data_IF_817672278710
#
_entry.id   IF_817672278710
#
_cell.length_a   1.000
_cell.length_b   1.000
_cell.length_c   1.000
_cell.angle_alpha   90.00
_cell.angle_beta   90.00
_cell.angle_gamma   90.00
#
_symmetry.space_group_name_H-M   'P 1'
#
loop_
_entity.id
_entity.type
_entity.pdbx_description
1 polymer ?
#
# COMPACT_ATOMS: atom_id res chain seq x y z
N UNK A 1 23.65 -33.40 58.62
CA UNK A 1 24.59 -31.95 58.20
C UNK A 1 24.53 -31.54 57.45
N UNK A 2 24.17 -29.85 57.54
CA UNK A 2 23.70 -28.57 57.24
C UNK A 2 25.21 -28.56 56.02
N UNK A 3 24.81 -28.24 54.74
CA UNK A 3 25.93 -28.07 53.95
C UNK A 3 25.07 -27.26 52.84
N UNK A 4 25.64 -25.80 52.99
CA UNK A 4 25.17 -24.60 52.13
C UNK A 4 25.56 -24.61 50.78
N UNK A 5 24.69 -23.82 50.10
CA UNK A 5 25.00 -23.71 48.24
C UNK A 5 25.90 -22.47 48.24
N UNK A 6 27.10 -23.02 47.39
CA UNK A 6 27.78 -21.74 47.21
C UNK A 6 26.96 -20.98 45.85
N UNK A 7 26.36 -19.56 45.86
CA UNK A 7 25.47 -18.78 44.90
C UNK A 7 27.10 -17.87 44.19
N UNK A 8 27.53 -18.09 43.17
CA UNK A 8 28.61 -17.19 42.17
C UNK A 8 28.25 -16.58 41.88
N UNK A 9 28.22 -15.11 42.46
CA UNK A 9 28.01 -13.88 42.30
C UNK A 9 28.66 -13.41 40.71
N UNK A 10 28.21 -13.47 39.51
CA UNK A 10 28.46 -12.58 38.20
C UNK A 10 28.56 -11.41 38.30
N UNK A 11 30.05 -10.65 38.53
CA UNK A 11 30.01 -8.88 38.41
C UNK A 11 29.41 -8.26 36.89
N UNK A 12 28.55 -7.68 36.96
CA UNK A 12 27.77 -6.74 36.14
C UNK A 12 28.49 -5.38 35.53
N UNK A 13 29.32 -4.87 34.89
CA UNK A 13 30.10 -3.75 35.05
C UNK A 13 29.31 -2.40 34.67
N UNK A 14 28.22 -2.51 34.60
CA UNK A 14 27.42 -1.36 33.95
C UNK A 14 26.11 -0.57 34.65
N UNK A 15 26.19 -0.63 36.31
CA UNK A 15 25.71 -0.52 37.12
C UNK A 15 26.41 1.22 37.90
N UNK A 16 26.38 1.95 36.72
CA UNK A 16 26.68 3.72 37.35
C UNK A 16 25.08 4.56 37.60
N UNK A 17 25.55 4.67 38.75
CA UNK A 17 23.91 4.96 39.38
C UNK A 17 24.78 6.58 39.85
N UNK A 18 23.71 7.04 39.03
CA UNK A 18 24.53 8.56 39.12
C UNK A 18 24.05 9.13 40.28
N UNK A 19 24.81 9.94 41.16
CA UNK A 19 23.94 10.38 42.41
C UNK A 19 24.05 11.89 42.38
N UNK A 20 22.49 12.06 42.56
CA UNK A 20 21.51 13.20 42.65
C UNK A 20 22.14 14.28 44.08
N UNK A 21 22.49 14.80 44.22
CA UNK A 21 22.62 16.19 45.20
C UNK A 21 23.87 17.32 44.50
N UNK A 22 22.91 18.28 44.41
CA UNK A 22 22.72 19.36 45.16
C UNK A 22 24.18 20.85 45.13
N UNK A 23 23.53 21.70 44.72
CA UNK A 23 24.30 22.85 44.67
C UNK A 23 25.66 23.21 44.62
N UNK A 24 25.94 24.18 43.66
CA UNK A 24 26.91 24.91 43.52
C UNK A 24 26.77 26.26 42.55
N UNK A 25 26.35 27.77 43.20
CA UNK A 25 26.39 28.86 42.91
C UNK A 25 27.35 29.17 42.00
N UNK A 26 27.64 29.44 40.46
CA UNK A 26 27.92 30.24 39.46
C UNK A 26 27.09 31.35 39.23
N UNK A 27 27.57 32.47 39.50
CA UNK A 27 27.34 33.81 38.88
C UNK A 27 28.13 34.16 38.95
N UNK A 28 27.97 34.32 37.62
CA UNK A 28 28.21 35.41 36.23
C UNK A 28 28.35 35.36 34.80
N UNK A 29 27.64 36.64 34.50
CA UNK A 29 27.60 36.78 32.67
C UNK A 29 26.68 36.36 31.97
N UNK A 30 25.53 35.96 32.17
CA UNK A 30 24.24 36.73 30.65
C UNK A 30 24.45 37.71 30.40
N UNK A 31 25.04 37.60 29.36
CA UNK A 31 24.23 38.50 28.23
C UNK A 31 23.09 38.16 27.88
N UNK A 32 21.89 39.20 28.66
CA UNK A 32 20.59 39.16 28.17
C UNK A 32 20.16 39.80 26.50
N UNK A 33 20.57 38.85 25.51
CA UNK A 33 19.70 38.96 24.09
C UNK A 33 18.02 38.69 24.45
N UNK A 34 17.32 39.93 24.83
CA UNK A 34 16.36 40.22 25.10
C UNK A 34 15.76 40.38 23.75
N UNK A 35 15.33 38.76 23.43
CA UNK A 35 14.31 39.07 21.92
C UNK A 35 12.94 39.06 22.70
N UNK A 36 12.59 40.26 22.94
CA UNK A 36 11.02 40.53 22.98
C UNK A 36 10.30 39.80 21.86
N UNK A 37 9.88 38.56 21.61
CA UNK A 37 9.07 38.34 20.72
C UNK A 37 7.50 38.18 20.92
N UNK A 38 7.53 39.47 20.75
CA UNK A 38 5.81 40.58 20.61
C UNK A 38 4.57 39.24 20.14
N UNK A 39 3.84 39.14 20.62
CA UNK A 39 2.68 37.90 20.89
C UNK A 39 2.30 38.05 19.33
N UNK A 40 2.57 37.05 18.52
CA UNK A 40 2.39 37.05 16.91
C UNK A 40 1.11 37.01 16.87
N UNK A 41 0.71 38.01 15.78
CA UNK A 41 -0.46 38.12 15.15
C UNK A 41 -0.84 37.02 14.60
N UNK A 42 -2.00 36.62 14.66
CA UNK A 42 -2.60 35.48 14.26
C UNK A 42 -2.37 35.49 12.17
N UNK A 43 -1.53 34.93 12.55
CA UNK A 43 -0.97 35.26 10.59
C UNK A 43 -2.36 34.62 9.96
N UNK A 44 -2.44 35.38 8.42
CA UNK A 44 -3.75 35.33 7.56
C UNK A 44 -3.24 33.43 7.14
N UNK A 45 -4.65 33.29 6.57
CA UNK A 45 -4.71 31.95 5.97
C UNK A 45 -3.77 31.90 4.77
N UNK A 46 -3.56 32.71 4.16
CA UNK A 46 -2.38 32.89 2.95
C UNK A 46 -1.30 33.13 3.18
N UNK A 47 -0.97 33.33 4.41
CA UNK A 47 0.55 33.72 5.12
C UNK A 47 1.26 32.34 5.61
N UNK A 48 0.18 31.10 5.83
CA UNK A 48 0.96 30.21 5.78
C UNK A 48 1.16 29.40 5.45
N UNK A 49 0.95 29.66 3.69
CA UNK A 49 1.32 28.99 2.48
C UNK A 49 2.83 29.52 2.58
N UNK A 50 3.77 30.58 2.61
CA UNK A 50 4.33 31.62 1.98
C UNK A 50 5.59 30.55 3.36
N UNK A 51 5.41 30.80 4.30
CA UNK A 51 6.06 30.25 5.91
C UNK A 51 5.93 28.57 5.13
N UNK A 52 5.19 27.66 4.98
CA UNK A 52 5.52 26.74 4.56
C UNK A 52 6.39 26.15 3.47
N UNK A 53 6.16 27.31 2.39
CA UNK A 53 7.02 27.12 1.30
C UNK A 53 8.16 27.67 1.52
N UNK A 54 8.83 28.34 2.25
CA UNK A 54 10.08 29.07 2.73
C UNK A 54 10.90 28.23 3.76
N UNK A 55 10.01 27.12 4.35
CA UNK A 55 10.66 25.99 5.37
C UNK A 55 11.29 24.66 4.52
N UNK A 56 9.78 24.66 3.47
CA UNK A 56 10.62 23.57 2.71
C UNK A 56 11.35 23.72 2.23
N UNK A 57 11.75 25.35 1.61
CA UNK A 57 12.61 25.05 0.47
C UNK A 57 14.01 25.06 1.68
N UNK A 58 14.59 25.87 2.61
CA UNK A 58 15.20 25.58 3.79
C UNK A 58 15.66 23.75 4.36
N UNK A 59 14.63 23.17 4.26
CA UNK A 59 14.42 21.73 4.43
C UNK A 59 15.30 20.47 3.39
N UNK A 60 14.60 21.61 2.10
CA UNK A 60 15.07 20.53 0.60
C UNK A 60 16.65 19.67 0.60
N UNK A 61 17.50 20.29 1.01
CA UNK A 61 19.43 19.92 1.00
C UNK A 61 18.83 19.18 1.77
N UNK A 62 18.64 19.40 3.07
CA UNK A 62 18.96 18.11 4.30
C UNK A 62 17.83 17.01 3.89
N UNK A 63 16.62 17.22 3.62
CA UNK A 63 16.07 15.65 2.98
C UNK A 63 16.61 15.10 1.81
N UNK A 64 17.11 15.50 0.96
CA UNK A 64 17.36 15.30 -0.59
C UNK A 64 18.85 14.23 0.05
N UNK A 65 19.34 14.89 0.90
CA UNK A 65 20.86 14.35 1.99
C UNK A 65 20.41 12.89 2.60
N UNK A 66 19.21 13.11 3.19
CA UNK A 66 19.12 11.87 3.91
C UNK A 66 18.41 10.73 2.86
N UNK A 67 17.71 10.94 1.97
CA UNK A 67 17.01 10.11 1.22
C UNK A 67 17.89 9.58 0.62
N UNK A 68 19.48 10.14 0.00
CA UNK A 68 20.84 9.74 -0.89
C UNK A 68 21.01 8.85 0.08
N UNK A 69 21.71 8.72 1.41
CA UNK A 69 22.33 8.07 2.41
C UNK A 69 21.33 7.01 2.58
N UNK A 70 19.67 6.75 2.27
CA UNK A 70 19.21 5.71 2.87
C UNK A 70 19.29 4.51 1.71
N UNK A 71 19.13 5.30 0.40
CA UNK A 71 19.30 5.40 -0.61
C UNK A 71 19.73 4.35 -1.15
N UNK A 72 20.99 4.74 -0.56
CA UNK A 72 22.47 3.72 -0.61
C UNK A 72 22.85 2.99 0.01
N UNK A 73 22.62 3.06 1.47
CA UNK A 73 21.97 1.92 2.51
C UNK A 73 21.40 0.66 2.20
N UNK A 74 20.31 1.09 1.51
CA UNK A 74 19.38 -0.26 0.97
C UNK A 74 19.40 -0.17 -0.43
N UNK A 75 20.55 -0.07 -1.19
CA UNK A 75 20.88 -0.89 -2.45
C UNK A 75 21.78 -1.69 -1.99
N UNK A 76 21.12 -3.07 -2.13
CA UNK A 76 22.32 -3.97 -1.99
C UNK A 76 23.04 -3.92 -3.42
N UNK A 77 24.10 -4.87 -3.00
CA UNK A 77 25.27 -4.80 -3.61
C UNK A 77 24.34 -5.50 -4.97
N UNK A 78 24.10 -6.26 -4.94
CA UNK A 78 23.45 -7.70 -6.05
C UNK A 78 22.26 -6.59 -6.95
N UNK A 79 22.23 -5.44 -6.49
CA UNK A 79 21.54 -4.22 -7.69
C UNK A 79 22.60 -3.91 -8.61
N UNK A 80 23.46 -3.98 -8.74
CA UNK A 80 24.62 -3.35 -9.62
C UNK A 80 24.16 -3.51 -11.03
N UNK A 81 23.79 -4.45 -11.93
CA UNK A 81 23.03 -4.78 -12.68
C UNK A 81 21.52 -3.62 -13.51
N UNK A 82 21.42 -3.10 -12.39
CA UNK A 82 19.98 -2.22 -12.85
C UNK A 82 20.18 -0.73 -12.98
N UNK A 83 21.11 -0.61 -14.71
CA UNK A 83 21.32 0.85 -15.08
C UNK A 83 20.59 1.72 -14.78
N UNK A 84 19.46 2.06 -13.93
CA UNK A 84 18.86 3.10 -13.61
C UNK A 84 19.86 4.60 -13.67
N UNK A 85 20.25 5.40 -14.89
CA UNK A 85 21.08 6.27 -14.67
C UNK A 85 20.37 7.95 -13.92
N UNK A 86 19.27 7.64 -13.63
CA UNK A 86 18.66 8.84 -12.87
C UNK A 86 19.06 8.49 -10.97
N UNK A 87 19.11 9.54 -10.73
CA UNK A 87 19.44 9.98 -9.27
C UNK A 87 18.16 9.59 -8.75
N UNK A 88 18.20 9.25 -7.22
CA UNK A 88 17.05 8.58 -6.46
C UNK A 88 15.64 9.66 -6.51
N UNK A 89 16.35 10.75 -6.35
CA UNK A 89 16.05 12.59 -6.28
C UNK A 89 14.98 12.57 -7.44
N UNK A 90 15.59 12.28 -8.80
CA UNK A 90 15.08 12.61 -9.95
C UNK A 90 13.79 11.57 -10.14
N UNK A 91 14.02 10.65 -10.06
CA UNK A 91 13.33 8.88 -9.58
C UNK A 91 11.80 9.42 -9.06
N UNK A 92 12.01 9.89 -7.58
CA UNK A 92 11.28 10.66 -7.07
C UNK A 92 10.12 11.71 -7.91
N UNK A 93 11.17 13.02 -7.54
CA UNK A 93 10.55 14.09 -8.87
C UNK A 93 9.49 13.88 -10.08
N UNK A 94 10.02 12.72 -11.08
CA UNK A 94 9.34 12.05 -11.95
C UNK A 94 7.96 11.57 -11.36
N UNK A 95 8.29 10.52 -10.31
CA UNK A 95 6.93 10.30 -9.43
C UNK A 95 5.92 11.05 -8.84
N UNK A 96 6.21 11.85 -8.47
CA UNK A 96 5.66 13.45 -8.19
C UNK A 96 4.99 14.22 -9.46
N UNK A 97 5.81 14.25 -9.99
CA UNK A 97 5.46 15.19 -11.40
C UNK A 97 3.60 15.49 -11.87
N UNK A 98 3.06 13.81 -11.58
CA UNK A 98 1.54 13.51 -11.70
C UNK A 98 1.07 13.22 -10.99
N UNK A 99 1.03 13.67 -10.16
CA UNK A 99 0.35 13.21 -8.61
C UNK A 99 -1.10 13.19 -8.62
N UNK A 100 -1.47 14.05 -9.63
CA UNK A 100 -3.42 13.75 -9.36
C UNK A 100 -3.65 12.14 -10.35
N UNK A 101 -2.82 11.78 -11.80
CA UNK A 101 -2.82 10.69 -12.02
C UNK A 101 -2.81 9.50 -10.87
N UNK A 102 -1.30 9.37 -10.52
CA UNK A 102 -1.18 8.72 -9.33
C UNK A 102 -1.99 8.19 -8.39
N UNK A 103 -2.93 9.26 -7.82
CA UNK A 103 -4.09 9.12 -7.17
C UNK A 103 -5.70 8.74 -7.09
N UNK A 104 -5.49 9.13 -8.80
CA UNK A 104 -6.69 8.27 -9.59
C UNK A 104 -6.38 7.31 -9.74
N UNK A 105 -5.23 6.55 -10.14
CA UNK A 105 -4.76 5.12 -10.24
C UNK A 105 -4.91 4.40 -8.81
N UNK A 106 -5.28 5.43 -7.93
CA UNK A 106 -5.05 4.20 -6.25
C UNK A 106 -6.52 4.57 -5.62
N UNK A 107 -7.19 5.01 -6.75
CA UNK A 107 -8.59 5.47 -6.23
C UNK A 107 -9.81 4.33 -7.01
N UNK A 108 -9.32 3.56 -8.02
CA UNK A 108 -9.67 2.66 -8.74
C UNK A 108 -10.13 1.76 -8.22
N UNK A 109 -11.83 1.30 -8.33
CA UNK A 109 -12.24 0.15 -7.77
C UNK A 109 -11.98 -0.91 -8.97
N UNK A 110 -11.15 -1.75 -8.48
CA UNK A 110 -10.18 -2.61 -9.42
C UNK A 110 -11.61 -4.39 -9.57
N UNK A 111 -11.84 -3.95 -8.23
CA UNK A 111 -13.18 -5.75 -7.77
C UNK A 111 -14.42 -5.03 -7.16
N UNK A 112 -15.20 -6.10 -7.33
CA UNK A 112 -16.63 -6.36 -6.97
C UNK A 112 -16.55 -6.23 -5.94
N UNK A 113 -16.73 -5.77 -4.96
CA UNK A 113 -16.94 -5.46 -3.55
C UNK A 113 -18.31 -4.10 -2.83
N UNK A 114 -18.43 -4.72 -2.12
CA UNK A 114 -19.63 -3.65 -1.50
C UNK A 114 -19.01 -3.00 0.00
N UNK A 115 -19.10 -1.66 -0.43
CA UNK A 115 -18.03 0.05 0.72
C UNK A 115 -19.38 -0.41 1.87
N UNK A 116 -18.78 -0.46 3.27
CA UNK A 116 -19.84 -0.44 4.25
C UNK A 116 -19.96 1.14 4.07
N UNK A 117 -21.23 1.55 4.53
CA UNK A 117 -21.39 2.80 4.73
C UNK A 117 -21.66 3.90 2.92
N UNK A 118 -21.74 2.74 1.97
CA UNK A 118 -22.91 3.10 0.76
C UNK A 118 -23.74 2.80 0.71
N UNK A 119 -24.94 3.73 1.32
CA UNK A 119 -26.42 3.43 0.88
C UNK A 119 -26.63 2.63 -0.36
N UNK A 120 -26.93 1.87 -0.88
CA UNK A 120 -27.05 1.23 -1.89
C UNK A 120 -28.16 1.77 -2.60
N UNK A 121 -28.27 3.00 -3.19
CA UNK A 121 -29.12 3.90 -3.79
C UNK A 121 -29.73 3.01 -5.34
N UNK A 122 -28.64 2.11 -5.58
CA UNK A 122 -27.99 1.25 -6.96
C UNK A 122 -28.99 -0.39 -6.30
N UNK A 123 -29.94 -0.62 -5.44
CA UNK A 123 -30.10 -1.51 -5.82
C UNK A 123 -32.14 -1.70 -6.75
N UNK A 124 -31.51 -0.81 -7.81
CA UNK A 124 -32.29 -0.58 -8.82
C UNK A 124 -31.95 -1.60 -9.93
N UNK A 125 -31.84 -3.05 -9.47
CA UNK A 125 -31.76 -4.17 -10.52
C UNK A 125 -32.75 -4.21 -12.02
N UNK A 126 -32.27 -3.41 -12.87
CA UNK A 126 -32.72 -3.54 -14.53
C UNK A 126 -31.51 -3.95 -15.15
N UNK A 127 -31.25 -5.11 -15.90
CA UNK A 127 -30.86 -5.81 -16.67
C UNK A 127 -30.38 -4.66 -18.00
N UNK A 128 -29.51 -3.77 -17.73
CA UNK A 128 -28.84 -3.20 -19.06
C UNK A 128 -27.21 -3.27 -19.53
N UNK A 129 -27.18 -4.61 -20.13
CA UNK A 129 -26.07 -4.00 -21.61
C UNK A 129 -24.61 -4.27 -20.87
N UNK A 130 -23.70 -5.16 -21.82
CA UNK A 130 -22.54 -4.52 -21.89
C UNK A 130 -21.83 -3.05 -22.33
N UNK A 131 -21.58 -2.55 -21.28
CA UNK A 131 -20.96 -0.90 -21.48
C UNK A 131 -19.91 -1.29 -20.88
N UNK A 132 -18.69 -1.07 -21.30
CA UNK A 132 -17.34 -0.89 -20.39
C UNK A 132 -17.49 -0.93 -18.86
N UNK A 133 -16.76 -1.85 -17.94
CA UNK A 133 -16.28 -1.09 -16.43
C UNK A 133 -15.87 0.26 -16.64
N UNK A 134 -16.91 1.19 -16.03
CA UNK A 134 -16.84 2.77 -16.18
C UNK A 134 -15.52 2.72 -14.32
N UNK A 135 -14.73 3.17 -15.01
CA UNK A 135 -13.70 3.25 -14.13
C UNK A 135 -14.16 4.02 -12.74
N UNK A 136 -15.06 3.26 -11.38
CA UNK A 136 -15.35 3.44 -10.55
C UNK A 136 -14.06 4.25 -9.46
N UNK A 137 -14.11 5.49 -9.84
CA UNK A 137 -13.59 6.22 -9.12
C UNK A 137 -14.09 6.58 -7.66
N UNK A 138 -13.18 6.30 -6.44
CA UNK A 138 -13.83 6.44 -4.84
C UNK A 138 -12.62 7.04 -3.57
N UNK A 139 -12.90 8.05 -3.50
CA UNK A 139 -11.83 9.14 -2.91
C UNK A 139 -11.24 8.11 -1.26
N UNK A 140 -12.14 7.24 -1.02
CA UNK A 140 -12.17 6.45 0.57
C UNK A 140 -11.07 5.23 0.09
N UNK A 141 -11.28 4.91 -1.11
CA UNK A 141 -10.30 3.55 -1.61
C UNK A 141 -8.94 3.97 -1.99
N UNK A 142 -8.27 3.34 -0.96
CA UNK A 142 -6.85 3.26 -1.76
C UNK A 142 -6.14 1.74 -2.30
N UNK A 143 -5.65 1.72 -3.48
CA UNK A 143 -5.61 0.12 -3.99
C UNK A 143 -4.11 0.84 -4.77
N UNK A 144 -3.03 -0.27 -3.52
CA UNK A 144 -1.55 0.07 -4.23
C UNK A 144 -0.98 -1.57 -5.10
N UNK A 145 -2.28 -2.44 -5.59
CA UNK A 145 -1.85 -3.12 -6.17
C UNK A 145 -0.71 -3.01 -7.22
N UNK A 146 -0.44 -1.96 -8.38
CA UNK A 146 0.27 -1.64 -9.52
C UNK A 146 1.88 -1.73 -8.82
N UNK A 147 1.99 -1.08 -7.94
CA UNK A 147 2.94 -0.47 -6.94
C UNK A 147 3.57 -2.12 -6.25
N UNK A 148 2.46 -2.72 -5.64
CA UNK A 148 2.92 -4.23 -5.14
C UNK A 148 3.59 -5.35 -6.58
N UNK A 149 2.49 -4.96 -7.40
CA UNK A 149 3.21 -6.01 -8.98
C UNK A 149 4.39 -5.09 -9.25
N UNK A 150 4.79 -3.72 -9.04
CA UNK A 150 6.32 -3.63 -9.53
C UNK A 150 7.32 -4.08 -8.96
N UNK A 151 7.09 -3.83 -7.25
CA UNK A 151 8.39 -4.52 -6.40
C UNK A 151 8.08 -5.81 -6.91
N UNK A 152 6.95 -7.01 -6.87
CA UNK A 152 6.56 -8.58 -7.36
C UNK A 152 7.68 -8.84 -8.40
N UNK A 153 7.34 -7.67 -9.75
CA UNK A 153 8.32 -8.11 -10.78
C UNK A 153 10.04 -7.98 -10.32
N UNK A 154 9.96 -6.53 -10.18
CA UNK A 154 11.37 -6.45 -9.34
C UNK A 154 12.25 -7.45 -8.38
N UNK A 155 11.56 -8.17 -7.82
CA UNK A 155 11.80 -8.82 -7.07
C UNK A 155 12.62 -9.93 -8.13
N UNK A 156 11.22 -10.84 -8.70
CA UNK A 156 11.42 -12.15 -9.27
C UNK A 156 12.46 -11.65 -10.51
N UNK A 157 12.45 -10.38 -11.04
CA UNK A 157 13.56 -10.36 -12.30
C UNK A 157 15.16 -10.13 -11.07
N UNK A 158 15.14 -9.92 -9.89
CA UNK A 158 16.53 -10.08 -9.03
C UNK A 158 16.55 -11.26 -8.64
N UNK A 159 15.93 -12.21 -8.36
CA UNK A 159 15.97 -13.73 -8.45
C UNK A 159 16.69 -14.18 -9.40
N UNK A 160 15.65 -14.18 -10.85
CA UNK A 160 16.18 -14.59 -12.05
C UNK A 160 17.27 -14.36 -12.59
N UNK A 161 17.69 -12.79 -12.58
CA UNK A 161 19.15 -12.81 -12.68
C UNK A 161 20.39 -12.93 -12.09
N UNK A 162 20.42 -13.58 -11.33
CA UNK A 162 21.12 -14.57 -10.31
C UNK A 162 21.02 -16.46 -11.32
N UNK A 163 20.10 -16.93 -11.94
CA UNK A 163 20.04 -17.69 -12.36
C UNK A 163 20.56 -17.81 -14.04
N UNK A 164 21.93 -17.82 -13.77
CA UNK A 164 21.85 -17.36 -15.33
C UNK A 164 22.02 -18.95 -15.98
N UNK A 165 21.32 -20.05 -15.60
CA UNK A 165 20.82 -21.40 -16.81
C UNK A 165 20.04 -21.33 -17.10
N UNK A 166 18.87 -21.40 -18.56
CA UNK A 166 18.21 -21.42 -18.91
C UNK A 166 17.29 -22.53 -18.73
N UNK A 167 17.93 -23.88 -18.39
CA UNK A 167 16.72 -25.00 -17.83
C UNK A 167 16.41 -24.49 -16.81
N UNK A 168 16.81 -24.07 -16.04
CA UNK A 168 15.90 -23.51 -14.45
C UNK A 168 15.08 -22.47 -14.27
N UNK A 169 15.75 -21.15 -15.45
CA UNK A 169 14.32 -20.26 -15.69
C UNK A 169 13.30 -20.65 -16.39
N UNK A 170 13.63 -21.60 -16.99
CA UNK A 170 12.54 -22.52 -17.78
C UNK A 170 11.49 -23.23 -16.82
N UNK A 171 11.88 -24.22 -15.67
CA UNK A 171 11.14 -24.40 -14.83
C UNK A 171 10.34 -24.08 -13.76
N UNK A 172 10.92 -22.58 -13.40
CA UNK A 172 10.52 -21.69 -12.74
C UNK A 172 9.33 -21.28 -13.39
N UNK A 173 8.89 -20.68 -14.90
CA UNK A 173 8.05 -20.38 -15.56
C UNK A 173 7.03 -21.02 -15.65
N UNK A 174 7.44 -22.35 -15.71
CA UNK A 174 5.87 -23.55 -15.67
C UNK A 174 5.60 -23.87 -14.23
N UNK A 175 6.37 -23.53 -13.50
CA UNK A 175 5.86 -23.61 -11.72
C UNK A 175 4.79 -22.20 -11.72
N UNK A 176 5.59 -20.89 -12.22
CA UNK A 176 4.58 -19.50 -12.07
C UNK A 176 3.31 -20.36 -13.02
N UNK A 177 3.32 -20.89 -13.90
CA UNK A 177 2.24 -21.13 -15.27
C UNK A 177 0.98 -21.91 -14.33
N UNK A 178 1.54 -22.98 -13.64
CA UNK A 178 0.58 -23.78 -12.82
C UNK A 178 0.09 -23.40 -11.61
N UNK A 179 0.65 -22.25 -10.87
CA UNK A 179 0.41 -21.92 -9.95
C UNK A 179 -0.93 -20.37 -10.33
N UNK A 180 -1.19 -20.03 -11.31
CA UNK A 180 -1.56 -18.90 -12.35
C UNK A 180 -3.10 -20.28 -12.84
N UNK A 181 -2.81 -21.27 -13.18
CA UNK A 181 -3.88 -22.22 -13.69
C UNK A 181 -5.07 -22.61 -12.64
N UNK A 182 -4.21 -23.27 -11.43
CA UNK A 182 -5.08 -23.04 -9.62
C UNK A 182 -5.94 -22.10 -9.42
N UNK A 183 -6.12 -20.55 -10.23
CA UNK A 183 -7.02 -19.59 -10.42
C UNK A 183 -8.46 -20.09 -10.59
N UNK A 184 -8.99 -20.02 -9.98
CA UNK A 184 -10.68 -20.77 -10.39
C UNK A 184 -11.03 -19.59 -11.31
N UNK A 185 -11.32 -19.76 -12.39
CA UNK A 185 -12.08 -19.21 -13.44
C UNK A 185 -13.52 -18.86 -12.73
N UNK A 186 -13.89 -17.73 -12.74
CA UNK A 186 -15.19 -17.09 -12.91
C UNK A 186 -16.17 -18.21 -13.94
N UNK A 187 -16.93 -19.08 -13.60
CA UNK A 187 -17.85 -20.02 -14.08
C UNK A 187 -18.89 -19.72 -13.54
N UNK A 188 -20.12 -19.44 -14.54
CA UNK A 188 -21.37 -19.62 -14.40
C UNK A 188 -21.42 -21.43 -13.63
N UNK A 189 -21.75 -21.82 -11.82
CA UNK A 189 -21.63 -22.63 -11.21
C UNK A 189 -23.41 -23.33 -11.38
N UNK A 190 -23.86 -21.95 -11.59
CA UNK A 190 -25.17 -22.71 -11.67
C UNK A 190 -25.85 -22.85 -12.92
N UNK A 191 -25.12 -22.72 -13.92
CA UNK A 191 -25.27 -23.44 -15.92
C UNK A 191 -25.18 -24.77 -15.12
N UNK A 192 -24.34 -25.58 -14.52
CA UNK A 192 -24.84 -26.93 -14.20
C UNK A 192 -25.60 -27.59 -13.29
N UNK A 193 -26.13 -28.65 -13.96
CA UNK A 193 -26.93 -29.67 -13.01
C UNK A 193 -28.28 -28.92 -13.08
N UNK A 194 -29.15 -28.15 -13.40
CA UNK A 194 -30.68 -28.13 -13.89
C UNK A 194 -30.58 -26.56 -12.53
N UNK A 195 -29.49 -25.75 -12.12
CA UNK A 195 -29.82 -25.09 -11.18
C UNK A 195 -30.11 -23.67 -11.78
N UNK A 196 -30.30 -23.24 -13.03
CA UNK A 196 -30.17 -22.10 -14.13
C UNK A 196 -31.97 -22.61 -15.04
N UNK A 197 -33.14 -21.79 -14.64
CA UNK A 197 -33.86 -22.08 -15.46
C UNK A 197 -33.62 -21.49 -16.52
N UNK A 198 -34.36 -22.91 -17.30
CA UNK A 198 -34.20 -22.08 -19.05
C UNK A 198 -35.71 -22.23 -19.14
N UNK A 199 -35.55 -21.17 -20.06
CA UNK A 199 -37.07 -21.26 -21.15
C UNK A 199 -36.93 -21.62 -22.33
N UNK A 200 -37.06 -23.34 -22.23
CA UNK A 200 -37.04 -24.08 -23.55
C UNK A 200 -38.57 -25.25 -23.22
N UNK A 201 -39.59 -24.46 -24.39
CA UNK A 201 -40.37 -25.89 -24.39
C UNK A 201 -40.30 -27.44 -24.27
N UNK A 202 -40.46 -27.99 -23.53
CA UNK A 202 -40.75 -29.54 -23.23
C UNK A 202 -42.13 -29.91 -24.09
N UNK A 203 -41.27 -30.67 -24.90
CA UNK A 203 -42.43 -31.18 -25.82
C UNK A 203 -43.52 -32.39 -25.26
N UNK A 204 -42.82 -32.91 -24.78
CA UNK A 204 -43.76 -33.84 -23.95
C UNK A 204 -44.68 -33.33 -22.52
N UNK A 205 -44.46 -32.19 -22.37
CA UNK A 205 -44.97 -31.30 -21.54
C UNK A 205 -46.24 -30.50 -22.14
N UNK A 206 -46.01 -30.24 -23.28
CA UNK A 206 -47.05 -29.65 -24.03
C UNK A 206 -48.54 -30.18 -24.03
N UNK A 207 -49.25 -29.71 -24.06
CA UNK A 207 -50.43 -29.99 -23.60
C UNK A 207 -51.13 -30.93 -22.48
N UNK A 208 -50.06 -30.91 -21.17
CA UNK A 208 -50.23 -31.82 -20.50
C UNK A 208 -51.91 -31.84 -20.09
N UNK A 209 -52.48 -30.24 -20.06
CA UNK A 209 -53.96 -30.20 -19.23
C UNK A 209 -54.68 -29.43 -20.13
N UNK A 210 -55.95 -29.57 -20.22
CA UNK A 210 -56.73 -28.53 -20.86
C UNK A 210 -56.92 -27.31 -19.74
N UNK A 211 -57.35 -26.33 -20.39
CA UNK A 211 -57.24 -25.26 -19.95
C UNK A 211 -58.92 -25.43 -18.88
N UNK A 212 -58.85 -24.93 -17.37
CA UNK A 212 -60.39 -25.18 -16.40
C UNK A 212 -60.35 -23.70 -16.58
N UNK A 213 -61.66 -23.18 -16.97
CA UNK A 213 -62.15 -22.00 -16.88
C UNK A 213 -63.45 -21.94 -15.74
N UNK A 214 -62.35 -21.54 -14.53
CA UNK A 214 -63.29 -21.91 -13.11
C UNK A 214 -63.55 -20.62 -12.41
N UNK A 215 -63.54 -19.58 -13.94
CA UNK A 215 -64.08 -18.11 -13.19
C UNK A 215 -65.24 -17.70 -14.12
N UNK A 216 -66.44 -18.60 -14.31
CA UNK A 216 -68.02 -18.13 -15.11
C UNK A 216 -68.85 -17.59 -13.50
#
# INVERSE_FOLDING_TARGET
>A
MRSTAEFLVCDDPDNEEVPSDTEDEVDADLSEDENEESPKKRLKITDFGNDLQQKHNLYKDHRNSVIKKWHEKTRMPVLKNMTNNHSIIQHIEHSLGDKDKLIKRTRLKRSDYKIIGEDSASDNEEESTQEKPSEEYNSEIFDDDDFYHQLLRELIEFKSSSLTDPVQLGRQWVQLQNLRSKMKRKIDTKATKGRKIRYAAHTKLVNFMAPIDDNL
#
